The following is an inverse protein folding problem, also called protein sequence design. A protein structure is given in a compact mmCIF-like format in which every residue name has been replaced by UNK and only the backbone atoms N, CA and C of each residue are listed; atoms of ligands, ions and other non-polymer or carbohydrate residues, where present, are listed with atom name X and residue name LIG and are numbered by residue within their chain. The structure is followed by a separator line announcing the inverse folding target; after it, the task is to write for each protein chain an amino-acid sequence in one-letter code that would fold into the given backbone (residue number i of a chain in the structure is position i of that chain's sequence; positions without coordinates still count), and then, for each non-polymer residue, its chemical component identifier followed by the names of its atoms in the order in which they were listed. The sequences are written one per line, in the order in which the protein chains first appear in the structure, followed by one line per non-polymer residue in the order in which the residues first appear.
data_IF_248050780182
#
_entry.id   IF_248050780182
#
_cell.length_a   1.000
_cell.length_b   1.000
_cell.length_c   1.000
_cell.angle_alpha   90.00
_cell.angle_beta   90.00
_cell.angle_gamma   90.00
#
_symmetry.space_group_name_H-M   'P 1'
#
loop_
_entity.id
_entity.type
_entity.pdbx_description
1 polymer ?
#
# COMPACT_ATOMS: atom_id res chain seq x y z
N UNK A 1 -21.44 -0.26 -34.90
CA UNK A 1 -21.23 0.24 -33.27
C UNK A 1 -20.85 0.22 -32.51
N UNK A 2 -19.49 0.57 -32.85
CA UNK A 2 -18.24 0.06 -31.77
C UNK A 2 -18.10 0.81 -30.16
N UNK A 3 -18.79 0.00 -29.33
CA UNK A 3 -19.09 0.26 -27.99
C UNK A 3 -17.82 -0.74 -27.42
N UNK A 4 -16.81 -1.05 -27.70
CA UNK A 4 -15.60 -1.70 -26.86
C UNK A 4 -14.55 -1.37 -26.21
N UNK A 5 -14.31 -0.21 -26.92
CA UNK A 5 -12.59 0.20 -26.60
C UNK A 5 -12.62 0.55 -24.77
N UNK A 6 -13.59 1.50 -24.63
CA UNK A 6 -13.52 2.12 -22.85
C UNK A 6 -13.52 1.33 -22.12
N UNK A 7 -14.19 0.19 -21.77
CA UNK A 7 -14.58 -0.57 -20.81
C UNK A 7 -13.20 -1.60 -20.87
N UNK A 8 -12.21 -2.12 -21.79
CA UNK A 8 -11.27 -2.53 -22.23
C UNK A 8 -9.90 -1.84 -21.40
N UNK A 9 -9.98 -0.78 -21.97
CA UNK A 9 -9.04 0.32 -21.54
C UNK A 9 -8.88 1.00 -20.38
N UNK A 10 -10.02 1.07 -19.60
CA UNK A 10 -9.97 1.23 -18.01
C UNK A 10 -10.11 -0.16 -16.85
N UNK A 11 -10.29 -1.14 -17.71
CA UNK A 11 -9.89 -2.36 -16.71
C UNK A 11 -8.39 -2.67 -17.19
N UNK A 12 -7.47 -2.67 -18.15
CA UNK A 12 -6.26 -2.59 -17.91
C UNK A 12 -5.27 -1.55 -17.09
N UNK A 13 -5.96 0.13 -16.73
CA UNK A 13 -5.31 1.35 -15.95
C UNK A 13 -5.98 0.55 -14.54
N UNK A 14 -6.84 -0.48 -14.24
CA UNK A 14 -7.28 -0.60 -12.88
C UNK A 14 -5.96 -1.88 -12.31
N UNK A 15 -5.96 -2.79 -13.42
CA UNK A 15 -5.20 -3.79 -12.98
C UNK A 15 -3.68 -3.14 -13.24
N UNK A 16 -3.08 -2.60 -14.02
CA UNK A 16 -1.83 -1.42 -14.04
C UNK A 16 -1.77 -0.89 -12.31
N UNK A 17 -2.49 -0.18 -11.48
CA UNK A 17 -2.55 0.30 -10.58
C UNK A 17 -2.68 -0.53 -9.13
N UNK A 18 -3.32 -1.90 -9.36
CA UNK A 18 -3.35 -2.73 -8.52
C UNK A 18 -1.93 -3.82 -8.42
N UNK A 19 -1.32 -3.67 -9.59
CA UNK A 19 0.14 -4.42 -9.78
C UNK A 19 1.00 -3.50 -8.93
N UNK A 20 1.49 -2.53 -9.64
CA UNK A 20 2.02 -1.16 -8.67
C UNK A 20 1.86 -0.99 -7.19
N UNK A 21 0.45 -1.46 -6.36
CA UNK A 21 0.39 -1.38 -5.32
C UNK A 21 0.32 -2.52 -4.52
N UNK A 22 0.79 -3.66 -5.60
CA UNK A 22 1.13 -4.88 -4.93
C UNK A 22 2.08 -4.99 -4.90
N UNK A 23 3.17 -4.80 -5.63
CA UNK A 23 5.20 -4.16 -5.37
C UNK A 23 5.39 -3.05 -4.08
N UNK A 24 4.86 -2.24 -4.46
CA UNK A 24 5.22 -1.39 -2.80
C UNK A 24 4.47 -1.89 -1.62
N UNK A 25 3.35 -2.52 -1.72
CA UNK A 25 3.14 -3.46 -0.47
C UNK A 25 3.97 -4.42 -0.41
N UNK A 26 4.22 -5.13 -1.15
CA UNK A 26 5.70 -6.11 -0.78
C UNK A 26 6.46 -5.45 -0.35
N UNK A 27 7.50 -4.17 -0.95
CA UNK A 27 8.70 -3.50 -0.10
C UNK A 27 8.55 -2.80 0.99
N UNK A 28 7.07 -2.99 1.25
CA UNK A 28 6.59 -1.98 2.88
C UNK A 28 6.89 -3.32 3.47
N UNK A 29 6.43 -4.18 3.57
CA UNK A 29 6.11 -5.40 4.61
C UNK A 29 7.53 -5.42 4.09
N UNK A 30 8.83 -6.06 3.46
CA UNK A 30 9.52 -5.89 3.64
C UNK A 30 10.86 -5.85 4.67
N UNK A 31 10.60 -4.50 4.50
CA UNK A 31 11.00 -2.85 5.51
C UNK A 31 11.08 -3.19 6.63
N UNK A 32 9.29 -3.42 6.79
CA UNK A 32 8.58 -3.33 8.06
C UNK A 32 9.14 -4.11 8.68
N UNK A 33 9.50 -5.52 8.09
CA UNK A 33 10.11 -7.09 8.69
C UNK A 33 11.45 -6.49 8.97
N UNK A 34 12.06 -6.21 8.40
CA UNK A 34 13.86 -5.78 8.67
C UNK A 34 13.71 -4.71 10.24
N UNK A 35 12.72 -3.66 10.11
CA UNK A 35 12.47 -3.12 11.44
C UNK A 35 11.73 -3.92 12.44
N UNK A 36 11.64 -5.50 12.66
CA UNK A 36 10.91 -5.72 13.69
C UNK A 36 9.56 -5.90 13.66
N UNK A 37 9.08 -5.16 12.67
CA UNK A 37 7.14 -4.74 13.00
C UNK A 37 6.74 -6.08 11.66
N UNK A 38 5.77 -6.81 12.16
CA UNK A 38 4.84 -7.95 11.29
C UNK A 38 3.61 -6.97 11.38
N UNK A 39 2.82 -7.13 9.88
CA UNK A 39 1.93 -7.26 10.18
C UNK A 39 1.28 -7.78 8.51
N UNK A 40 0.69 -9.04 9.17
CA UNK A 40 0.06 -10.21 8.11
C UNK A 40 -1.13 -10.27 7.91
N UNK A 41 -1.99 -8.71 8.40
CA UNK A 41 -2.90 -8.79 8.21
C UNK A 41 -3.06 -7.54 7.33
N UNK A 42 -2.27 -6.91 6.77
CA UNK A 42 -2.05 -5.35 5.54
C UNK A 42 -2.04 -6.17 4.30
N UNK A 43 -2.96 -5.37 3.39
CA UNK A 43 -3.56 -5.96 2.02
C UNK A 43 -3.64 -5.33 1.27
N UNK A 44 -3.77 -5.11 0.17
CA UNK A 44 -4.84 -3.97 -1.15
C UNK A 44 -5.94 -4.63 -0.64
N UNK A 45 -7.03 -3.19 -0.58
CA UNK A 45 -8.44 -3.16 -0.33
C UNK A 45 -9.03 -3.44 -1.79
N UNK A 46 -9.40 -4.53 -2.28
CA UNK A 46 -9.67 -4.67 -3.93
C UNK A 46 -11.50 -4.58 -3.95
N UNK A 47 -12.05 -4.25 -2.32
CA UNK A 47 -13.60 -4.55 -2.28
C UNK A 47 -14.10 -2.80 -2.68
N UNK A 48 -13.42 -1.83 -3.29
CA UNK A 48 -13.75 -0.54 -3.46
C UNK A 48 -15.09 -0.22 -4.34
N UNK A 49 -16.29 -0.04 -3.93
CA UNK A 49 -17.45 -0.58 -5.25
C UNK A 49 -17.70 0.36 -6.42
N UNK A 50 -15.89 1.09 -6.61
CA UNK A 50 -15.78 1.84 -7.76
C UNK A 50 -14.24 2.40 -7.78
N UNK A 51 -13.46 2.14 -8.91
CA UNK A 51 -12.03 2.79 -9.04
C UNK A 51 -11.87 3.97 -8.86
N UNK A 52 -11.40 4.69 -7.82
CA UNK A 52 -11.18 5.97 -7.76
C UNK A 52 -10.43 6.64 -7.98
N UNK A 53 -9.30 5.96 -8.79
CA UNK A 53 -7.91 6.51 -9.23
C UNK A 53 -6.89 5.88 -8.16
N UNK A 54 -7.08 5.64 -6.87
CA UNK A 54 -6.28 4.89 -6.15
C UNK A 54 -6.54 3.79 -5.86
N UNK A 55 -5.45 2.80 -5.54
CA UNK A 55 -5.59 1.18 -4.53
C UNK A 55 -4.96 2.19 -3.06
N UNK A 56 -6.01 1.44 -2.08
CA UNK A 56 -6.36 1.44 -0.69
C UNK A 56 -5.17 0.08 -0.42
N UNK A 57 -4.31 0.89 0.96
CA UNK A 57 -3.61 -0.27 1.56
C UNK A 57 -4.06 -0.45 2.92
N UNK A 58 -5.08 -1.30 3.12
CA UNK A 58 -5.06 -1.90 4.88
C UNK A 58 -4.19 -2.45 5.59
N UNK A 59 -3.88 -1.39 6.36
CA UNK A 59 -2.71 -2.32 7.47
C UNK A 59 -2.99 -2.98 8.39
N UNK A 60 -4.42 -3.36 8.50
CA UNK A 60 -5.26 -4.45 9.34
C UNK A 60 -4.98 -3.80 11.05
N UNK A 61 -4.90 -4.82 11.85
CA UNK A 61 -4.77 -4.58 13.37
C UNK A 61 -3.18 -4.67 13.22
N UNK A 62 -2.26 -3.90 14.34
CA UNK A 62 -1.26 -3.65 14.91
C UNK A 62 -1.25 -3.86 16.43
N UNK A 63 -0.26 -5.21 16.88
CA UNK A 63 0.12 -4.81 18.29
C UNK A 63 0.85 -3.58 19.06
N UNK A 64 0.46 -2.92 20.13
CA UNK A 64 0.80 -2.03 20.79
C UNK A 64 2.14 -2.13 20.14
N UNK A 65 3.37 -2.90 20.66
CA UNK A 65 4.84 -2.70 20.63
C UNK A 65 5.14 -2.43 19.51
N UNK A 66 4.71 -3.50 18.32
CA UNK A 66 4.60 -3.23 17.22
C UNK A 66 4.55 -1.81 16.67
N UNK A 67 3.43 -0.86 17.13
CA UNK A 67 3.44 0.12 16.67
C UNK A 67 4.35 1.32 17.14
N UNK A 68 4.69 0.99 18.46
CA UNK A 68 5.66 1.74 19.05
C UNK A 68 7.00 2.02 18.07
N UNK A 69 7.33 0.63 17.83
CA UNK A 69 8.37 0.37 17.11
C UNK A 69 8.40 1.05 15.69
N UNK A 70 7.39 1.12 14.91
CA UNK A 70 7.23 1.64 13.85
C UNK A 70 6.92 3.51 14.13
N UNK A 71 6.30 3.65 15.20
CA UNK A 71 6.95 5.41 15.08
C UNK A 71 8.38 5.68 15.36
N UNK A 72 9.36 5.01 16.32
CA UNK A 72 10.42 4.72 16.02
C UNK A 72 11.40 5.06 14.94
N UNK A 73 11.09 3.67 14.17
CA UNK A 73 11.54 4.05 13.00
C UNK A 73 11.35 5.44 12.12
N UNK A 74 9.98 5.77 11.75
CA UNK A 74 9.31 6.80 11.21
C UNK A 74 10.33 7.99 11.56
N UNK A 75 10.06 8.43 13.29
CA UNK A 75 10.98 9.12 13.43
C UNK A 75 12.88 9.52 13.21
N UNK A 76 13.09 8.53 13.51
CA UNK A 76 14.47 8.57 13.04
C UNK A 76 14.63 8.65 11.53
N UNK A 77 13.70 8.28 10.20
CA UNK A 77 14.18 8.91 9.28
C UNK A 77 13.78 10.04 8.80
N UNK A 78 12.88 10.79 9.93
CA UNK A 78 12.31 11.70 9.74
C UNK A 78 13.54 12.86 9.78
N UNK A 79 13.97 12.71 10.99
CA UNK A 79 15.15 13.21 11.93
C UNK A 79 16.34 13.40 10.84
N UNK A 80 16.82 12.06 10.31
CA UNK A 80 17.54 11.64 9.39
C UNK A 80 17.97 12.87 8.00
N UNK A 81 16.40 12.36 7.61
CA UNK A 81 16.11 13.68 6.14
C UNK A 81 16.35 14.79 6.70
N UNK A 82 16.75 15.60 7.41
CA UNK A 82 16.52 16.60 7.53
C UNK A 82 14.87 17.21 7.21
N UNK A 83 13.87 18.80 7.38
CA UNK A 83 13.14 19.14 6.69
C UNK A 83 13.01 19.03 5.25
N UNK A 84 11.81 18.46 4.74
CA UNK A 84 11.57 18.30 2.72
C UNK A 84 11.45 20.08 2.77
#
# INVERSE_FOLDING_TARGET
MEKRDGGSQLAAIIESKRAEAEEVLADLLDLLRRAGVTLPSACLDRQERGFTGNVLLDLGRIRVDHARTLCGVLRSGLDAGGPA
#
